data_IF_211821168879
#
_entry.id   IF_211821168879
#
_cell.length_a   1.000
_cell.length_b   1.000
_cell.length_c   1.000
_cell.angle_alpha   90.00
_cell.angle_beta   90.00
_cell.angle_gamma   90.00
#
_symmetry.space_group_name_H-M   'P 1'
#
loop_
_entity.id
_entity.type
_entity.pdbx_description
1 polymer ?
#
# COMPACT_ATOMS: atom_id res chain seq x y z
N UNK A 1 2.28 -16.07 -2.39
CA UNK A 1 2.16 -16.64 -3.89
C UNK A 1 3.61 -17.13 -3.81
N UNK A 2 3.57 -18.47 -4.90
CA UNK A 2 4.94 -18.10 -5.46
C UNK A 2 5.27 -17.98 -6.76
N UNK A 3 4.15 -17.49 -7.92
CA UNK A 3 4.61 -16.45 -8.60
C UNK A 3 4.94 -15.32 -8.24
N UNK A 4 6.30 -14.82 -8.65
CA UNK A 4 6.21 -12.86 -8.71
C UNK A 4 5.68 -12.73 -9.39
N UNK A 5 4.75 -12.50 -10.71
CA UNK A 5 3.68 -11.88 -11.35
C UNK A 5 2.95 -11.31 -10.41
N UNK A 6 1.99 -12.65 -9.87
CA UNK A 6 1.04 -12.37 -9.00
C UNK A 6 1.48 -11.29 -8.00
N UNK A 7 2.21 -11.68 -7.25
CA UNK A 7 2.69 -10.98 -6.15
C UNK A 7 2.97 -9.53 -6.77
N UNK A 8 3.43 -9.16 -7.91
CA UNK A 8 4.01 -8.01 -8.16
C UNK A 8 2.54 -7.24 -8.91
N UNK A 9 1.45 -7.74 -9.73
CA UNK A 9 0.48 -6.97 -10.12
C UNK A 9 -0.42 -6.93 -8.50
N UNK A 10 -0.81 -7.71 -7.91
CA UNK A 10 -1.27 -7.99 -6.46
C UNK A 10 -1.26 -6.21 -6.05
N UNK A 11 0.32 -6.15 -5.43
CA UNK A 11 0.72 -5.13 -4.76
C UNK A 11 0.79 -4.06 -5.70
N UNK A 12 0.50 -3.81 -6.78
CA UNK A 12 0.63 -2.53 -7.63
C UNK A 12 -0.89 -1.92 -7.73
N UNK A 13 -1.99 -2.96 -7.94
CA UNK A 13 -3.29 -2.99 -7.44
C UNK A 13 -3.96 -2.55 -6.50
N UNK A 14 -3.39 -3.43 -4.92
CA UNK A 14 -3.51 -2.83 -4.00
C UNK A 14 -3.24 -1.37 -3.95
N UNK A 15 -1.64 -1.03 -4.50
CA UNK A 15 -1.86 0.38 -4.07
C UNK A 15 -2.13 1.42 -4.37
N UNK A 16 -2.50 1.42 -5.42
CA UNK A 16 -3.56 2.07 -6.23
C UNK A 16 -4.84 2.08 -5.83
N UNK A 17 -5.68 1.01 -5.43
CA UNK A 17 -6.96 1.55 -4.86
C UNK A 17 -6.90 2.20 -3.43
N UNK A 18 -6.06 1.75 -2.41
CA UNK A 18 -5.57 2.50 -1.26
C UNK A 18 -4.52 4.09 -1.60
N UNK A 19 -4.12 4.28 -2.51
CA UNK A 19 -4.12 5.84 -2.80
C UNK A 19 -5.23 6.13 -3.15
N UNK A 20 -6.28 6.02 -4.03
CA UNK A 20 -7.32 6.40 -4.43
C UNK A 20 -8.25 6.80 -2.97
N UNK A 21 -7.86 6.18 -2.07
CA UNK A 21 -9.09 6.36 -0.82
C UNK A 21 -10.46 5.30 -1.34
N UNK A 22 -10.37 4.05 -2.03
CA UNK A 22 -11.48 3.45 -2.31
C UNK A 22 -11.05 2.23 -1.87
N UNK A 23 -9.84 2.10 -1.20
CA UNK A 23 -10.28 0.18 0.17
C UNK A 23 -9.83 0.90 1.50
N UNK A 24 -10.19 0.05 2.48
CA UNK A 24 -10.29 0.27 3.60
C UNK A 24 -8.85 0.07 4.13
N UNK A 25 -8.74 0.52 5.47
CA UNK A 25 -7.25 0.96 5.85
C UNK A 25 -6.40 -0.85 6.03
N UNK A 26 -7.21 -1.54 6.65
CA UNK A 26 -6.68 -3.01 6.54
C UNK A 26 -6.38 -3.83 5.94
N UNK A 27 -6.86 -3.61 4.71
CA UNK A 27 -5.47 -4.44 3.66
C UNK A 27 -4.47 -2.98 3.45
N UNK A 28 -4.14 -1.82 3.84
CA UNK A 28 -2.41 -1.64 4.12
C UNK A 28 -1.87 -2.21 4.28
N UNK A 29 -2.19 -3.11 6.00
CA UNK A 29 -1.47 -4.03 6.50
C UNK A 29 -1.14 -5.37 5.72
N UNK A 30 -1.15 -5.57 4.91
CA UNK A 30 -0.80 -6.54 3.79
C UNK A 30 0.33 -6.42 2.90
N UNK A 31 0.76 -4.87 2.77
CA UNK A 31 2.30 -4.52 3.06
C UNK A 31 3.41 -5.10 4.19
N UNK A 32 2.72 -5.17 4.87
CA UNK A 32 3.71 -5.75 6.26
C UNK A 32 4.14 -7.35 5.86
N UNK A 33 3.35 -8.15 5.22
CA UNK A 33 3.48 -9.49 4.46
C UNK A 33 4.45 -9.18 3.51
N UNK A 34 5.11 -8.36 2.78
CA UNK A 34 6.46 -8.42 1.75
C UNK A 34 7.27 -8.35 2.96
N UNK A 35 7.32 -8.07 4.10
CA UNK A 35 8.95 -8.60 4.75
C UNK A 35 9.60 -9.34 4.92
N UNK A 36 8.90 -10.56 4.12
CA UNK A 36 8.87 -11.56 3.67
C UNK A 36 9.17 -12.22 2.81
N UNK A 37 8.94 -11.07 1.61
CA UNK A 37 9.07 -11.50 0.09
C UNK A 37 10.87 -11.35 -0.49
N UNK A 38 11.03 -12.91 -0.57
CA UNK A 38 12.45 -12.61 -1.20
C UNK A 38 13.26 -12.02 -1.60
N UNK A 39 12.09 -11.47 -2.81
CA UNK A 39 13.19 -10.01 -3.62
C UNK A 39 13.25 -8.83 -3.01
N UNK A 40 14.49 -8.29 -2.73
CA UNK A 40 14.79 -6.91 -2.09
C UNK A 40 14.35 -5.73 -2.71
N UNK A 41 13.33 -5.67 -3.94
CA UNK A 41 12.92 -4.66 -4.80
C UNK A 41 11.67 -4.75 -4.43
N UNK A 42 10.94 -5.55 -3.78
CA UNK A 42 9.40 -6.14 -3.76
C UNK A 42 9.27 -5.45 -2.16
N UNK A 43 10.41 -5.70 -1.09
CA UNK A 43 10.58 -5.27 0.10
C UNK A 43 11.04 -3.54 0.35
N UNK A 44 11.63 -2.98 -0.63
CA UNK A 44 11.99 -1.68 -0.90
C UNK A 44 10.36 -1.09 -1.32
N UNK A 45 9.55 -1.39 -2.59
CA UNK A 45 8.53 -1.46 -3.13
C UNK A 45 7.36 -1.38 -2.26
N UNK A 46 7.08 -2.04 -1.46
CA UNK A 46 6.68 -2.21 -0.50
C UNK A 46 6.60 -1.02 0.62
N UNK A 47 7.58 -1.13 1.06
CA UNK A 47 7.82 0.42 2.35
C UNK A 47 7.57 1.42 1.64
N UNK A 48 7.74 2.07 -0.04
CA UNK A 48 7.32 2.73 -0.74
C UNK A 48 6.07 3.25 -1.19
N UNK A 49 5.26 2.39 -1.00
CA UNK A 49 3.91 1.84 -1.38
C UNK A 49 2.78 2.23 0.17
N UNK A 50 3.82 2.06 1.41
CA UNK A 50 2.83 2.62 3.29
C UNK A 50 3.41 3.78 2.67
N UNK A 51 4.69 4.17 2.58
CA UNK A 51 4.53 5.31 2.73
C UNK A 51 4.04 6.73 2.01
N UNK A 52 3.88 6.32 0.60
CA UNK A 52 2.88 7.01 0.28
C UNK A 52 1.27 6.71 0.98
N UNK A 53 0.93 6.04 0.98
CA UNK A 53 -0.54 5.87 0.97
C UNK A 53 -1.14 6.47 2.92
N UNK A 54 0.27 6.71 3.37
CA UNK A 54 0.50 7.23 5.26
C UNK A 54 0.10 8.79 4.81
N UNK A 55 1.21 9.00 3.68
CA UNK A 55 1.37 10.67 3.15
C UNK A 55 -0.01 11.08 2.93
N UNK A 56 -1.16 10.94 1.39
CA UNK A 56 -1.69 10.89 1.00
C UNK A 56 -2.89 11.03 1.94
N UNK A 57 -3.17 10.05 2.72
CA UNK A 57 -4.06 10.08 3.76
C UNK A 57 -4.20 11.14 5.01
N UNK A 58 -2.67 11.23 5.43
CA UNK A 58 -2.41 12.70 6.32
C UNK A 58 -2.62 13.65 5.49
N UNK A 59 -2.71 13.99 4.18
CA UNK A 59 -2.40 15.22 3.80
C UNK A 59 -3.94 15.36 3.47
N UNK A 60 -4.83 14.32 2.58
CA UNK A 60 -6.20 14.54 2.72
C UNK A 60 -7.12 14.92 4.50
N UNK A 61 -6.86 14.30 5.03
CA UNK A 61 -7.16 14.46 6.68
C UNK A 61 -6.90 16.20 6.99
N UNK A 62 -5.90 16.44 6.75
CA UNK A 62 -5.66 17.85 6.87
C UNK A 62 -6.18 18.80 5.71
N UNK A 63 -6.82 18.14 4.69
CA UNK A 63 -7.26 19.26 3.83
C UNK A 63 -9.15 19.01 4.06
N UNK A 64 -9.53 17.82 4.58
CA UNK A 64 -11.09 17.69 4.63
C UNK A 64 -10.86 17.51 6.15
N UNK A 65 -10.98 18.52 7.64
CA UNK A 65 -10.84 18.31 8.77
C UNK A 65 -12.39 17.99 9.13
N UNK A 66 -13.03 17.31 8.55
CA UNK A 66 -14.59 16.68 9.11
C UNK A 66 -15.15 14.77 8.30
N UNK A 67 -13.24 14.84 8.03
CA UNK A 67 -13.53 13.16 7.15
C UNK A 67 -13.49 12.13 8.03
N UNK A 68 -13.75 12.76 9.25
CA UNK A 68 -13.60 11.04 9.97
C UNK A 68 -14.62 10.75 10.93
#
# INVERSE_FOLDING_TARGET
>A
DECYQVRQIFAQKLHVALVKLLLPLEYMAVFALCAKDPVKERRAHARQCLLKNISVRREYIKQNPMAH
#
